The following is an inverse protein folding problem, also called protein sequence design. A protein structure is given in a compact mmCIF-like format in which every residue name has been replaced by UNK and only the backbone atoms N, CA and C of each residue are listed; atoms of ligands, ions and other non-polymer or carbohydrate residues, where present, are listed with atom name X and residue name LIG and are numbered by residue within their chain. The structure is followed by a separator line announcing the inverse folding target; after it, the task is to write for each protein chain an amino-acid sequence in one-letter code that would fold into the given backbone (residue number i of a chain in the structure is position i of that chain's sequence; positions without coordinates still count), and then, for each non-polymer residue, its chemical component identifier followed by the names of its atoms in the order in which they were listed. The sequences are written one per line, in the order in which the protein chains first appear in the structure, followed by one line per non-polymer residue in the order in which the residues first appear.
data_IF_061160966565
#
_entry.id   IF_061160966565
#
_cell.length_a   1.000
_cell.length_b   1.000
_cell.length_c   1.000
_cell.angle_alpha   90.00
_cell.angle_beta   90.00
_cell.angle_gamma   90.00
#
_symmetry.space_group_name_H-M   'P 1'
#
loop_
_entity.id
_entity.type
_entity.pdbx_description
1 polymer ?
#
# COMPACT_ATOMS: atom_id res chain seq x y z
N UNK A 1 -3.98 -23.17 3.31
CA UNK A 1 -5.69 -23.91 2.18
C UNK A 1 -5.69 -22.60 0.92
N UNK A 2 -5.32 -23.24 -0.32
CA UNK A 2 -5.65 -22.60 -1.65
C UNK A 2 -6.90 -22.40 -1.42
N UNK A 3 -7.16 -20.54 -1.72
CA UNK A 3 -8.03 -19.95 -1.96
C UNK A 3 -7.93 -20.04 -3.34
N UNK A 4 -8.43 -21.05 -4.18
CA UNK A 4 -8.82 -20.76 -5.68
C UNK A 4 -9.88 -19.57 -6.10
N UNK A 5 -9.25 -18.25 -5.91
CA UNK A 5 -9.87 -17.21 -6.17
C UNK A 5 -10.27 -16.81 -7.34
N UNK A 6 -11.22 -16.62 -8.14
CA UNK A 6 -11.89 -16.49 -8.94
C UNK A 6 -12.06 -15.24 -9.30
N UNK A 7 -11.45 -14.31 -10.25
CA UNK A 7 -11.08 -12.76 -10.64
C UNK A 7 -12.21 -12.60 -11.03
N UNK A 8 -13.28 -11.59 -10.89
CA UNK A 8 -14.47 -10.95 -11.43
C UNK A 8 -14.35 -9.51 -12.13
N UNK A 9 -14.33 -10.06 -13.49
CA UNK A 9 -13.89 -8.39 -13.75
C UNK A 9 -15.32 -7.23 -14.13
N UNK A 10 -14.90 -6.25 -13.12
CA UNK A 10 -16.39 -4.53 -12.65
C UNK A 10 -15.44 -3.46 -13.18
N UNK A 11 -16.90 -2.91 -12.81
CA UNK A 11 -16.38 -0.96 -12.91
C UNK A 11 -17.20 -0.76 -11.83
N UNK A 12 -16.33 0.33 -10.94
CA UNK A 12 -17.05 1.27 -9.97
C UNK A 12 -18.09 2.43 -10.59
N UNK A 13 -19.18 1.98 -10.46
CA UNK A 13 -20.14 2.88 -10.91
C UNK A 13 -20.67 3.68 -9.23
N UNK A 14 -20.80 5.06 -8.79
CA UNK A 14 -21.46 5.69 -7.59
C UNK A 14 -20.58 4.90 -6.60
N UNK A 15 -19.67 4.28 -6.45
CA UNK A 15 -18.91 4.20 -5.28
C UNK A 15 -19.45 2.56 -5.47
N UNK A 16 -20.35 1.88 -5.74
CA UNK A 16 -20.61 0.21 -5.88
C UNK A 16 -19.69 -0.55 -7.10
N UNK A 17 -19.70 -1.48 -6.65
CA UNK A 17 -18.58 -2.42 -7.48
C UNK A 17 -19.90 -2.84 -8.41
N UNK A 18 -19.50 -2.91 -9.95
CA UNK A 18 -20.73 -3.72 -10.79
C UNK A 18 -19.91 -4.56 -11.66
N UNK A 19 -20.33 -6.09 -11.28
CA UNK A 19 -19.34 -6.86 -12.53
C UNK A 19 -19.83 -6.58 -14.05
N UNK A 20 -19.17 -6.71 -14.50
CA UNK A 20 -19.27 -6.81 -16.65
C UNK A 20 -20.68 -7.98 -16.42
N UNK A 21 -21.22 -7.38 -17.65
CA UNK A 21 -22.21 -8.35 -18.20
C UNK A 21 -22.18 -9.58 -18.38
N UNK A 22 -22.66 -10.97 -17.38
CA UNK A 22 -22.37 -12.46 -17.27
C UNK A 22 -21.26 -12.72 -16.48
N UNK A 23 -20.95 -12.36 -15.57
CA UNK A 23 -20.44 -12.37 -14.35
C UNK A 23 -21.38 -12.37 -12.98
N UNK A 24 -22.50 -12.62 -13.36
CA UNK A 24 -23.57 -12.94 -12.17
C UNK A 24 -22.85 -13.45 -10.73
N UNK A 25 -22.74 -13.15 -9.97
CA UNK A 25 -22.45 -13.72 -8.40
C UNK A 25 -23.81 -14.68 -7.91
N UNK A 26 -23.48 -15.81 -7.41
CA UNK A 26 -24.67 -16.54 -6.82
C UNK A 26 -24.74 -16.01 -5.43
N UNK A 27 -26.32 -15.82 -5.64
CA UNK A 27 -27.29 -15.80 -4.06
C UNK A 27 -26.12 -16.01 -2.60
N UNK A 28 -25.98 -15.35 -2.09
CA UNK A 28 -25.62 -15.50 -0.45
C UNK A 28 -23.72 -16.17 -0.88
N UNK A 29 -23.11 -15.62 -2.05
CA UNK A 29 -21.77 -15.36 -1.64
C UNK A 29 -21.14 -14.57 -1.11
N UNK A 30 -19.85 -14.95 -0.42
CA UNK A 30 -19.06 -13.96 0.34
C UNK A 30 -18.18 -13.94 -0.43
N UNK A 31 -17.65 -12.06 -0.77
CA UNK A 31 -17.10 -11.38 -1.58
C UNK A 31 -15.73 -10.62 -0.89
N UNK A 32 -14.48 -10.72 -1.09
CA UNK A 32 -13.49 -10.27 -0.64
C UNK A 32 -12.84 -8.80 -1.58
N UNK A 33 -13.22 -8.02 -1.56
CA UNK A 33 -12.80 -6.61 -2.19
C UNK A 33 -11.54 -6.28 -1.95
N UNK A 34 -10.48 -6.27 -2.63
CA UNK A 34 -9.10 -5.92 -2.56
C UNK A 34 -8.63 -4.84 -3.61
N UNK A 35 -8.11 -3.72 -2.78
CA UNK A 35 -7.62 -2.76 -3.36
C UNK A 35 -6.08 -2.66 -3.38
N UNK A 36 -5.84 -2.96 -4.42
CA UNK A 36 -4.21 -2.40 -4.85
C UNK A 36 -3.89 -1.28 -3.87
N UNK A 37 -2.78 -1.13 -3.12
CA UNK A 37 -2.83 0.21 -2.41
C UNK A 37 -2.21 1.09 -3.74
N UNK A 38 -2.54 2.28 -3.51
CA UNK A 38 -2.54 3.38 -4.46
C UNK A 38 -0.93 4.02 -4.30
N UNK A 39 -0.40 4.33 -5.77
CA UNK A 39 1.04 4.19 -5.97
C UNK A 39 0.90 5.51 -4.75
N UNK A 40 1.73 5.53 -4.28
CA UNK A 40 2.83 6.58 -3.24
C UNK A 40 2.81 8.09 -4.32
N UNK A 41 2.57 9.09 -4.24
CA UNK A 41 3.02 10.13 -4.75
C UNK A 41 3.76 10.65 -4.57
N UNK A 42 4.60 10.50 -5.92
CA UNK A 42 6.27 11.22 -5.89
C UNK A 42 6.58 12.20 -4.77
N UNK A 43 6.02 13.57 -4.56
CA UNK A 43 6.51 14.43 -3.21
C UNK A 43 6.50 13.33 -2.51
N UNK A 44 5.60 12.74 -1.89
CA UNK A 44 5.50 11.79 -0.60
C UNK A 44 6.15 11.32 -0.28
N UNK A 45 7.22 10.34 -1.55
CA UNK A 45 8.44 9.56 -1.43
C UNK A 45 9.88 10.18 -1.32
N UNK A 46 9.81 11.57 -1.82
CA UNK A 46 10.91 12.68 -1.64
C UNK A 46 11.25 12.96 0.14
N UNK A 47 9.48 13.63 0.31
CA UNK A 47 9.55 13.53 1.30
C UNK A 47 10.01 12.96 2.30
N UNK A 48 9.41 11.62 2.32
CA UNK A 48 10.01 10.31 3.13
C UNK A 48 11.61 10.68 3.06
N UNK A 49 11.95 10.16 1.83
CA UNK A 49 13.38 10.28 1.62
C UNK A 49 14.53 10.97 2.57
N UNK A 50 13.53 12.67 2.41
CA UNK A 50 14.58 13.78 2.92
C UNK A 50 14.58 13.40 4.74
N UNK A 51 13.20 13.03 5.06
CA UNK A 51 12.97 12.47 6.49
C UNK A 51 14.06 11.38 6.92
N UNK A 52 14.21 10.25 6.30
CA UNK A 52 15.12 9.28 6.01
C UNK A 52 16.51 9.62 6.58
N UNK A 53 17.22 10.65 4.92
CA UNK A 53 18.30 11.18 5.19
C UNK A 53 19.05 12.12 6.55
N UNK A 54 17.85 12.70 6.79
CA UNK A 54 17.76 13.40 8.31
C UNK A 54 18.16 12.78 9.16
N UNK A 55 17.07 10.92 9.40
CA UNK A 55 17.69 10.53 10.42
C UNK A 55 18.65 9.75 10.82
N UNK A 56 19.38 9.13 9.09
CA UNK A 56 20.85 8.89 9.44
C UNK A 56 22.12 9.70 9.34
N UNK A 57 21.68 11.24 9.27
CA UNK A 57 23.00 12.38 9.49
C UNK A 57 22.72 12.44 11.20
N UNK A 58 21.83 11.74 12.06
CA UNK A 58 21.15 12.35 13.22
C UNK A 58 21.95 11.17 13.95
N UNK A 59 22.15 9.87 13.49
CA UNK A 59 22.16 8.98 13.96
C UNK A 59 24.10 9.27 14.04
N UNK A 60 24.83 9.11 12.65
CA UNK A 60 26.13 9.48 12.84
C UNK A 60 27.06 10.84 13.48
N UNK A 61 25.78 11.52 13.92
CA UNK A 61 26.66 12.58 14.83
C UNK A 61 26.72 12.18 16.43
N UNK A 62 25.70 11.34 16.84
CA UNK A 62 25.18 10.76 17.89
C UNK A 62 26.71 9.52 18.27
N UNK A 63 26.75 8.59 16.83
CA UNK A 63 28.25 7.59 17.00
C UNK A 63 29.08 8.37 17.34
N UNK A 64 29.58 9.95 16.18
CA UNK A 64 30.98 10.61 16.27
C UNK A 64 31.27 11.24 17.92
N UNK A 65 30.09 11.68 18.82
CA UNK A 65 30.17 11.95 19.98
C UNK A 65 30.30 10.97 20.93
N UNK A 66 29.65 9.46 20.82
CA UNK A 66 29.97 9.02 22.01
C UNK A 66 31.55 7.93 21.47
N UNK A 67 32.03 8.18 20.22
CA UNK A 67 33.62 7.76 20.13
C UNK A 67 34.60 9.07 20.32
N UNK A 68 34.15 10.42 20.62
CA UNK A 68 35.04 11.31 21.07
C UNK A 68 35.16 11.58 22.81
N UNK A 69 33.77 10.85 23.37
CA UNK A 69 33.81 10.69 24.98
C UNK A 69 34.64 9.43 25.09
N UNK A 70 35.22 8.50 24.83
CA UNK A 70 35.98 7.33 25.18
C UNK A 70 37.35 7.56 24.92
#
# INVERSE_FOLDING_TARGET
MSTDGRIIPGIVKNGVVVPRANSELPDGAHVNIVLQPAEMPQELKEELEAWQRAGDQAWQMIDKWESEES
#
